data_IF_746916161677
#
_entry.id   IF_746916161677
#
_cell.length_a   1.000
_cell.length_b   1.000
_cell.length_c   1.000
_cell.angle_alpha   90.00
_cell.angle_beta   90.00
_cell.angle_gamma   90.00
#
_symmetry.space_group_name_H-M   'P 1'
#
loop_
_entity.id
_entity.type
_entity.pdbx_description
1 polymer ?
#
# COMPACT_ATOMS: atom_id res chain seq x y z
N UNK A 1 6.32 15.86 12.66
CA UNK A 1 8.10 15.47 13.28
C UNK A 1 7.78 14.74 14.13
N UNK A 2 7.16 14.22 15.29
CA UNK A 2 7.20 13.44 16.58
C UNK A 2 7.33 12.41 15.90
N UNK A 3 6.09 11.01 15.09
CA UNK A 3 6.19 9.93 14.71
C UNK A 3 7.17 9.16 13.92
N UNK A 4 7.89 10.57 13.54
CA UNK A 4 9.17 9.70 12.68
C UNK A 4 10.27 9.75 13.94
N UNK A 5 10.46 10.76 15.07
CA UNK A 5 10.87 10.23 15.92
C UNK A 5 11.04 8.82 16.82
N UNK A 6 9.84 8.93 17.30
CA UNK A 6 9.18 7.79 18.24
C UNK A 6 9.55 6.49 17.05
N UNK A 7 9.72 6.33 15.84
CA UNK A 7 9.69 4.76 15.35
C UNK A 7 11.53 4.64 14.65
N UNK A 8 12.13 5.73 15.25
CA UNK A 8 13.52 5.68 14.60
C UNK A 8 14.34 5.87 13.31
N UNK A 9 13.27 6.63 12.74
CA UNK A 9 13.35 6.46 11.68
C UNK A 9 14.18 7.76 10.66
N UNK A 10 15.42 7.07 9.78
CA UNK A 10 16.27 8.20 9.62
C UNK A 10 16.34 9.20 8.89
N UNK A 11 15.41 10.22 9.44
CA UNK A 11 15.37 11.72 8.82
C UNK A 11 16.49 12.04 7.14
N UNK A 12 17.06 11.52 7.25
CA UNK A 12 18.34 11.77 6.87
C UNK A 12 18.09 10.84 5.12
N UNK A 13 18.19 9.64 5.48
CA UNK A 13 17.76 8.93 4.60
C UNK A 13 16.71 8.79 3.74
N UNK A 14 14.74 9.08 4.59
CA UNK A 14 14.07 9.45 4.10
C UNK A 14 14.11 10.16 3.10
N UNK A 15 15.04 11.76 3.83
CA UNK A 15 15.18 12.77 2.51
C UNK A 15 15.28 12.48 1.30
N UNK A 16 16.78 11.96 1.52
CA UNK A 16 17.88 11.45 0.25
C UNK A 16 16.66 10.63 -0.54
N UNK A 17 16.17 9.86 -0.06
CA UNK A 17 15.07 9.18 -0.82
C UNK A 17 13.75 9.65 -1.77
N UNK A 18 13.32 10.62 -0.56
CA UNK A 18 12.35 11.27 -1.47
C UNK A 18 12.50 12.36 -2.16
N UNK A 19 13.58 13.33 -1.97
CA UNK A 19 14.41 14.40 -3.42
C UNK A 19 14.96 13.24 -4.61
N UNK A 20 15.15 12.04 -4.38
CA UNK A 20 15.69 11.17 -5.17
C UNK A 20 14.25 10.56 -6.47
N UNK A 21 13.22 10.03 -5.51
CA UNK A 21 12.57 9.37 -6.12
C UNK A 21 11.52 11.23 -7.04
N UNK A 22 11.50 11.86 -6.51
CA UNK A 22 11.18 13.20 -6.83
C UNK A 22 11.89 13.20 -8.80
N UNK A 23 13.02 13.35 -8.39
CA UNK A 23 14.08 13.46 -9.66
C UNK A 23 13.81 12.81 -10.03
N UNK A 24 13.90 11.69 -10.00
CA UNK A 24 13.56 10.58 -11.13
C UNK A 24 12.44 10.59 -12.02
N UNK A 25 11.45 11.27 -11.15
CA UNK A 25 9.93 10.76 -11.57
C UNK A 25 9.02 12.06 -11.94
N UNK A 26 10.14 13.18 -11.58
CA UNK A 26 8.94 14.64 -11.96
C UNK A 26 7.84 15.04 -10.61
N UNK A 27 7.91 14.18 -9.74
CA UNK A 27 6.61 13.99 -8.95
C UNK A 27 5.78 15.53 -8.79
N UNK A 28 7.20 16.53 -8.40
CA UNK A 28 6.33 18.08 -7.55
C UNK A 28 5.95 18.72 -9.14
N UNK A 29 6.84 18.37 -10.15
CA UNK A 29 6.60 19.11 -11.18
C UNK A 29 4.93 18.74 -11.55
N UNK A 30 4.71 17.48 -11.68
CA UNK A 30 3.47 16.82 -12.25
C UNK A 30 2.60 17.11 -11.11
N UNK A 31 2.58 17.05 -9.82
CA UNK A 31 1.66 18.05 -8.98
C UNK A 31 1.40 19.16 -9.20
N UNK A 32 2.50 20.12 -9.51
CA UNK A 32 2.03 21.73 -9.93
C UNK A 32 1.12 21.83 -11.00
N UNK A 33 1.46 20.87 -12.50
CA UNK A 33 1.00 20.91 -13.39
C UNK A 33 -0.84 20.47 -13.78
N UNK A 34 -1.76 20.75 -13.11
CA UNK A 34 -2.70 20.81 -13.20
C UNK A 34 -3.28 20.44 -14.43
N UNK A 35 -2.34 21.03 -15.51
CA UNK A 35 -3.67 20.24 -17.10
C UNK A 35 -3.03 18.55 -17.13
N UNK A 36 -1.86 18.39 -16.52
CA UNK A 36 -1.54 16.59 -16.51
C UNK A 36 -1.99 15.58 -15.96
N UNK A 37 -3.44 16.26 -14.92
CA UNK A 37 -3.99 15.58 -13.93
C UNK A 37 -5.08 14.63 -14.82
N UNK A 38 -5.23 13.39 -14.46
CA UNK A 38 -6.27 12.53 -14.80
C UNK A 38 -7.28 13.23 -14.19
N UNK A 39 -8.40 13.03 -15.31
CA UNK A 39 -9.98 13.92 -15.10
C UNK A 39 -9.84 14.92 -14.39
N UNK A 40 -8.93 15.52 -14.39
CA UNK A 40 -8.36 17.10 -13.90
C UNK A 40 -8.53 17.02 -12.80
N UNK A 41 -8.50 15.58 -11.70
CA UNK A 41 -8.79 15.27 -10.17
C UNK A 41 -7.01 14.70 -9.55
N UNK A 42 -6.65 14.29 -10.30
CA UNK A 42 -5.72 13.34 -9.41
C UNK A 42 -4.37 13.09 -10.63
N UNK A 43 -3.40 13.96 -9.86
CA UNK A 43 -1.80 14.33 -10.10
C UNK A 43 -1.19 12.62 -10.35
N UNK A 44 -0.61 12.96 -11.81
CA UNK A 44 0.11 11.91 -11.80
C UNK A 44 1.14 11.22 -11.22
N UNK A 45 1.21 9.96 -10.70
CA UNK A 45 2.23 9.24 -10.34
C UNK A 45 2.84 8.15 -10.42
N UNK A 46 3.99 8.92 -11.30
CA UNK A 46 4.59 7.46 -12.45
C UNK A 46 5.48 6.47 -11.47
N UNK A 47 5.89 6.16 -10.53
CA UNK A 47 6.85 5.79 -9.98
C UNK A 47 7.11 4.22 -10.18
N UNK A 48 5.67 3.57 -10.33
CA UNK A 48 5.13 2.34 -10.86
C UNK A 48 4.31 2.04 -12.16
N UNK A 49 4.64 2.98 -12.96
CA UNK A 49 3.67 2.57 -14.07
C UNK A 49 4.22 1.54 -14.90
N UNK A 50 5.17 1.64 -15.00
CA UNK A 50 6.09 0.22 -15.51
C UNK A 50 5.86 -1.26 -15.25
N UNK A 51 5.69 -1.50 -13.58
CA UNK A 51 5.50 -3.06 -13.22
C UNK A 51 3.67 -3.07 -13.24
N UNK A 52 3.02 -1.36 -13.02
CA UNK A 52 1.43 -1.63 -13.03
C UNK A 52 1.07 -1.86 -14.48
N UNK A 53 2.18 -1.82 -15.69
CA UNK A 53 1.18 -1.87 -17.17
C UNK A 53 1.95 -3.83 -16.82
N UNK A 54 3.14 -3.82 -16.66
CA UNK A 54 3.33 -5.66 -17.19
C UNK A 54 2.73 -6.32 -16.06
N UNK A 55 2.24 -5.97 -15.14
CA UNK A 55 0.88 -7.03 -14.27
C UNK A 55 -0.29 -6.70 -14.80
N UNK A 56 -0.22 -5.89 -15.48
CA UNK A 56 -2.19 -5.18 -15.84
C UNK A 56 -2.86 -4.82 -14.65
N UNK A 57 -2.21 -4.23 -13.60
CA UNK A 57 -2.71 -3.55 -12.49
C UNK A 57 -3.61 -2.05 -12.85
N UNK A 58 -4.91 -2.25 -12.43
CA UNK A 58 -5.84 -1.30 -12.63
C UNK A 58 -6.61 -0.58 -11.71
N UNK A 59 -6.04 -1.28 -10.34
CA UNK A 59 -7.25 -0.51 -9.03
C UNK A 59 -5.97 -1.11 -8.07
N UNK A 60 -6.52 -0.61 -7.25
CA UNK A 60 -5.92 -1.07 -5.92
C UNK A 60 -7.35 -1.26 -4.70
N UNK A 61 -6.97 -2.38 -3.97
CA UNK A 61 -5.85 -3.13 -3.87
C UNK A 61 -5.52 -3.54 -5.18
N UNK A 62 -4.54 -4.67 -5.50
CA UNK A 62 -4.06 -5.46 -6.30
C UNK A 62 -3.06 -6.29 -5.48
N UNK A 63 -3.30 -7.93 -5.32
CA UNK A 63 -2.15 -8.60 -5.18
C UNK A 63 -1.48 -9.65 -6.45
N UNK A 64 -0.23 -9.45 -6.46
CA UNK A 64 0.40 -9.88 -7.54
C UNK A 64 1.61 -11.14 -6.80
N UNK A 65 1.32 -12.02 -7.37
CA UNK A 65 2.69 -12.83 -6.71
C UNK A 65 3.05 -13.76 -7.97
N UNK A 66 4.55 -14.04 -7.62
CA UNK A 66 5.40 -14.92 -8.69
C UNK A 66 4.82 -14.02 -10.15
N UNK A 67 4.74 -12.99 -9.99
CA UNK A 67 4.32 -12.24 -11.15
C UNK A 67 3.05 -12.42 -11.86
N UNK A 68 2.09 -13.01 -11.23
CA UNK A 68 0.78 -13.30 -11.86
C UNK A 68 -0.13 -12.55 -10.45
N UNK A 69 -1.42 -11.75 -10.74
CA UNK A 69 -2.68 -11.41 -10.42
C UNK A 69 -2.99 -12.88 -9.31
N UNK A 70 -3.21 -12.60 -8.29
CA UNK A 70 -3.86 -13.19 -7.65
C UNK A 70 -5.11 -12.42 -7.00
N UNK A 71 -6.33 -13.83 -7.57
CA UNK A 71 -7.87 -13.36 -6.50
C UNK A 71 -8.03 -13.66 -5.52
N UNK A 72 -7.69 -12.81 -4.46
CA UNK A 72 -8.04 -13.20 -2.95
C UNK A 72 -8.95 -12.21 -2.57
N UNK A 73 -9.84 -12.52 -1.29
CA UNK A 73 -10.56 -11.55 -0.38
C UNK A 73 -9.51 -10.62 0.08
N UNK A 74 -10.02 -9.72 0.91
CA UNK A 74 -9.39 -8.49 1.80
C UNK A 74 -9.34 -8.97 2.66
N UNK A 75 -9.65 -10.19 3.56
CA UNK A 75 -9.35 -10.43 5.20
C UNK A 75 -7.71 -11.25 4.75
N UNK A 76 -7.30 -11.30 5.64
CA UNK A 76 -5.94 -11.98 6.61
C UNK A 76 -6.10 -14.05 6.14
N UNK A 77 -7.14 -14.31 6.47
CA UNK A 77 -7.25 -15.52 5.85
C UNK A 77 -7.27 -15.61 4.27
N UNK A 78 -7.86 -15.19 3.72
CA UNK A 78 -7.62 -14.94 2.11
C UNK A 78 -6.20 -14.66 1.66
N UNK A 79 -5.30 -13.74 1.97
CA UNK A 79 -3.94 -13.37 1.89
C UNK A 79 -3.06 -14.44 2.28
N UNK A 80 -3.68 -15.18 3.24
CA UNK A 80 -2.41 -16.01 3.72
C UNK A 80 -2.33 -17.22 2.87
N UNK A 81 -3.65 -17.85 2.57
CA UNK A 81 -4.40 -18.40 1.48
C UNK A 81 -3.29 -18.55 0.12
N UNK A 82 -3.54 -17.43 -0.66
CA UNK A 82 -3.16 -17.01 -1.61
C UNK A 82 -1.41 -16.99 -1.63
N UNK A 83 -1.23 -16.06 -0.78
CA UNK A 83 0.75 -16.35 -0.25
C UNK A 83 1.59 -17.68 -0.24
N UNK A 84 0.48 -18.55 0.48
CA UNK A 84 0.99 -19.85 0.87
C UNK A 84 0.67 -20.98 -0.49
N UNK A 85 -0.36 -20.92 -1.26
CA UNK A 85 -0.62 -21.61 -2.69
C UNK A 85 0.76 -21.07 -3.31
N UNK A 86 1.40 -20.24 -3.46
CA UNK A 86 2.33 -19.94 -4.06
C UNK A 86 3.91 -20.53 -4.00
N UNK A 87 3.79 -21.20 -2.88
CA UNK A 87 5.20 -21.87 -2.43
C UNK A 87 5.11 -23.37 -3.17
N UNK A 88 6.16 -24.18 -3.83
CA UNK A 88 6.23 -25.22 -3.78
C UNK A 88 6.25 -26.08 -2.14
N UNK A 89 7.03 -25.66 -1.29
CA UNK A 89 6.83 -25.97 0.10
C UNK A 89 6.46 -24.95 1.26
N UNK A 90 5.29 -25.19 1.19
CA UNK A 90 4.56 -24.17 2.20
C UNK A 90 5.48 -23.73 3.75
N UNK A 91 6.08 -22.48 3.89
CA UNK A 91 6.25 -22.84 5.72
C UNK A 91 5.12 -22.75 6.43
N UNK A 92 5.89 -22.63 7.74
CA UNK A 92 5.43 -23.60 8.92
C UNK A 92 4.10 -22.19 9.49
N UNK A 93 4.71 -20.71 9.11
CA UNK A 93 3.28 -19.85 9.21
C UNK A 93 2.71 -20.22 8.50
N UNK A 94 2.45 -20.66 7.47
CA UNK A 94 1.29 -21.09 6.56
C UNK A 94 0.15 -21.87 7.15
N UNK A 95 0.57 -22.81 8.29
CA UNK A 95 -0.53 -23.45 9.36
C UNK A 95 -1.19 -22.75 10.27
N UNK A 96 -0.95 -21.07 10.03
CA UNK A 96 -1.14 -20.58 11.17
C UNK A 96 -3.01 -19.69 10.57
N UNK A 97 -3.67 -19.83 11.63
CA UNK A 97 -5.12 -19.52 11.96
C UNK A 97 -5.11 -17.85 11.89
N UNK A 98 -5.83 -17.40 11.01
CA UNK A 98 -6.03 -15.72 10.89
C UNK A 98 -7.64 -15.44 10.64
N UNK A 99 -7.68 -14.12 11.08
CA UNK A 99 -8.91 -13.91 10.62
C UNK A 99 -9.63 -13.89 9.51
N UNK A 100 -10.75 -14.71 9.02
CA UNK A 100 -11.41 -14.39 7.96
C UNK A 100 -12.55 -13.37 7.36
N UNK A 101 -12.72 -12.17 8.75
CA UNK A 101 -13.37 -11.26 9.06
C UNK A 101 -12.59 -10.11 8.00
N UNK A 102 -13.79 -9.61 7.05
CA UNK A 102 -13.72 -8.32 6.32
C UNK A 102 -12.70 -7.00 7.01
N UNK A 103 -11.88 -6.66 7.06
CA UNK A 103 -11.25 -5.39 7.97
C UNK A 103 -12.01 -4.49 8.18
N UNK A 104 -12.35 -3.77 8.79
CA UNK A 104 -13.32 -2.41 8.82
C UNK A 104 -12.54 -1.22 8.18
N UNK A 105 -12.97 0.05 7.93
CA UNK A 105 -12.84 0.93 7.09
C UNK A 105 -11.50 1.41 7.94
N UNK A 106 -10.00 2.02 7.64
CA UNK A 106 -9.45 2.97 8.01
C UNK A 106 -7.75 1.81 8.06
N UNK A 107 -7.42 1.70 9.00
CA UNK A 107 -6.23 0.80 8.86
C UNK A 107 -6.12 -0.17 9.66
N UNK A 108 -7.63 -0.65 10.08
CA UNK A 108 -7.83 -2.07 9.89
C UNK A 108 -7.76 -2.89 11.51
N UNK A 109 -6.99 -2.22 12.27
CA UNK A 109 -6.29 -2.36 13.48
C UNK A 109 -6.85 -2.96 14.19
N UNK A 110 -8.51 -2.98 14.76
CA UNK A 110 -9.24 -3.18 15.25
C UNK A 110 -10.97 -3.65 15.05
N UNK A 111 -11.60 -4.94 15.06
CA UNK A 111 -12.67 -5.16 15.01
C UNK A 111 -13.94 -3.71 15.61
N UNK A 112 -12.91 -2.84 16.29
CA UNK A 112 -13.88 -1.64 16.58
C UNK A 112 -15.12 -1.17 15.73
N UNK A 113 -16.12 -0.90 15.96
CA UNK A 113 -17.16 -0.33 15.01
C UNK A 113 -16.14 1.27 14.93
N UNK A 114 -16.73 1.71 13.75
CA UNK A 114 -16.24 2.80 12.87
C UNK A 114 -16.91 3.66 13.63
N UNK A 115 -15.90 4.39 14.88
CA UNK A 115 -16.38 5.45 15.49
C UNK A 115 -16.16 6.75 14.39
N UNK A 116 -17.73 7.12 14.34
CA UNK A 116 -18.19 8.35 13.32
C UNK A 116 -17.02 10.03 13.87
N UNK A 117 -16.25 9.90 13.89
CA UNK A 117 -15.19 10.80 14.44
C UNK A 117 -13.83 11.31 13.58
N UNK A 118 -13.73 12.30 13.68
CA UNK A 118 -12.57 13.37 12.50
C UNK A 118 -11.28 11.88 12.18
N UNK A 119 -11.04 11.63 10.96
CA UNK A 119 -9.77 10.70 11.45
C UNK A 119 -8.43 11.71 11.42
N UNK A 120 -8.61 12.51 12.82
CA UNK A 120 -6.80 12.73 12.99
C UNK A 120 -6.17 11.53 13.28
N UNK A 121 -5.12 11.49 12.45
CA UNK A 121 -4.35 10.56 12.76
C UNK A 121 -3.31 10.50 14.14
N UNK A 122 -3.60 10.94 15.20
CA UNK A 122 -2.57 11.18 16.60
C UNK A 122 -1.51 10.00 16.55
N UNK A 123 -0.30 10.24 16.48
CA UNK A 123 0.66 9.39 17.69
C UNK A 123 0.62 10.13 18.54
N UNK A 124 0.34 8.91 19.89
CA UNK A 124 -0.29 8.79 20.88
C UNK A 124 1.57 9.06 21.40
#
# INVERSE_FOLDING_TARGET
EGCLAETNIDTTKLTACTTKLDTDNNILTLLADKATWSGGRFPQFPVHDAENKQYGVRGSPTLVINGVQASSGRDSASYLAAICAAFNNAPEECTQTVSSASPSSGFGLTNAPAASGSNAATCG
#
